data_IF_297081233705
#
_entry.id   IF_297081233705
#
_cell.length_a   1.000
_cell.length_b   1.000
_cell.length_c   1.000
_cell.angle_alpha   90.00
_cell.angle_beta   90.00
_cell.angle_gamma   90.00
#
_symmetry.space_group_name_H-M   'P 1'
#
loop_
_entity.id
_entity.type
_entity.pdbx_description
1 polymer ?
#
# COMPACT_ATOMS: atom_id res chain seq x y z
N UNK A 1 18.49 49.64 -0.93
CA UNK A 1 17.39 48.65 -0.79
C UNK A 1 16.71 47.76 -1.95
N UNK A 2 15.84 47.81 -3.27
CA UNK A 2 15.21 47.27 -4.11
C UNK A 2 16.35 46.54 -4.63
N UNK A 3 17.52 47.19 -5.11
CA UNK A 3 18.85 46.11 -5.33
C UNK A 3 18.97 44.65 -5.09
N UNK A 4 19.34 45.13 -3.21
CA UNK A 4 19.68 44.48 -2.62
C UNK A 4 18.26 43.12 -2.42
N UNK A 5 17.23 43.63 -2.32
CA UNK A 5 15.76 42.65 -2.18
C UNK A 5 15.58 41.45 -3.33
N UNK A 6 16.21 42.15 -4.56
CA UNK A 6 16.04 41.81 -5.82
C UNK A 6 17.75 40.76 -5.48
N UNK A 7 18.74 41.06 -5.40
CA UNK A 7 19.70 40.05 -5.22
C UNK A 7 18.92 38.75 -4.16
N UNK A 8 18.40 39.47 -3.00
CA UNK A 8 18.04 38.33 -2.25
C UNK A 8 17.25 37.65 -2.34
N UNK A 9 15.85 37.74 -2.97
CA UNK A 9 15.40 36.82 -4.08
C UNK A 9 15.51 35.62 -4.81
N UNK A 10 16.48 36.80 -5.57
CA UNK A 10 16.94 35.43 -7.06
C UNK A 10 17.89 34.69 -6.30
N UNK A 11 18.79 34.66 -5.22
CA UNK A 11 19.22 33.78 -4.20
C UNK A 11 18.65 32.54 -3.36
N UNK A 12 17.06 33.22 -2.69
CA UNK A 12 15.99 32.29 -2.19
C UNK A 12 16.21 31.48 -3.51
N UNK A 13 15.43 32.01 -4.34
CA UNK A 13 15.34 31.15 -5.46
C UNK A 13 15.81 30.21 -6.19
N UNK A 14 17.33 30.71 -6.74
CA UNK A 14 18.51 29.65 -6.72
C UNK A 14 18.57 28.33 -6.06
N UNK A 15 18.73 28.80 -4.14
CA UNK A 15 18.87 27.77 -3.18
C UNK A 15 17.38 26.50 -2.97
N UNK A 16 16.40 27.17 -3.69
CA UNK A 16 15.02 26.48 -3.77
C UNK A 16 14.84 25.81 -5.15
N UNK A 17 15.52 25.94 -6.16
CA UNK A 17 15.92 25.77 -7.08
C UNK A 17 16.86 24.07 -7.20
N UNK A 18 17.95 24.29 -6.42
CA UNK A 18 18.92 23.49 -5.65
C UNK A 18 18.54 22.37 -5.26
N UNK A 19 17.51 22.75 -4.20
CA UNK A 19 16.77 21.88 -2.95
C UNK A 19 15.94 20.88 -3.49
N UNK A 20 14.83 21.59 -4.74
CA UNK A 20 14.10 21.13 -5.33
C UNK A 20 14.76 19.75 -6.49
N UNK A 21 15.76 20.04 -6.83
CA UNK A 21 16.62 19.56 -7.76
C UNK A 21 17.25 18.06 -7.10
N UNK A 22 17.80 18.59 -5.63
CA UNK A 22 18.20 17.33 -5.26
C UNK A 22 17.23 16.58 -4.38
N UNK A 23 16.31 16.48 -4.04
CA UNK A 23 14.99 16.04 -3.75
C UNK A 23 14.72 14.94 -4.48
N UNK A 24 14.39 15.49 -6.06
CA UNK A 24 13.87 14.83 -7.11
C UNK A 24 15.30 13.61 -7.26
N UNK A 25 16.24 14.01 -7.20
CA UNK A 25 17.46 12.99 -7.80
C UNK A 25 17.10 12.06 -6.44
N UNK A 26 17.30 12.55 -5.01
CA UNK A 26 17.15 11.58 -3.89
C UNK A 26 16.26 10.67 -4.25
N UNK A 27 14.84 10.98 -4.33
CA UNK A 27 13.99 10.00 -4.37
C UNK A 27 14.37 9.11 -4.83
N UNK A 28 14.36 9.58 -6.72
CA UNK A 28 14.84 8.38 -7.47
C UNK A 28 15.96 7.82 -7.00
N UNK A 29 16.94 8.03 -6.24
CA UNK A 29 18.07 7.11 -6.03
C UNK A 29 17.94 6.13 -4.81
N UNK A 30 16.53 6.67 -4.25
CA UNK A 30 15.94 6.14 -2.78
C UNK A 30 15.48 4.84 -3.24
N UNK A 31 14.59 5.11 -4.69
CA UNK A 31 13.62 4.15 -4.78
C UNK A 31 14.88 2.98 -5.52
N UNK A 32 15.90 3.43 -6.24
CA UNK A 32 16.25 1.89 -6.99
C UNK A 32 17.34 1.52 -5.55
N UNK A 33 17.94 2.29 -4.65
CA UNK A 33 18.54 1.64 -3.33
C UNK A 33 17.55 0.57 -2.76
N UNK A 34 16.37 1.17 -2.39
CA UNK A 34 14.96 0.23 -1.71
C UNK A 34 14.91 -1.22 -2.53
N UNK A 35 14.64 -0.44 -4.32
CA UNK A 35 14.35 -1.82 -5.06
C UNK A 35 15.46 -2.57 -4.75
N UNK A 36 16.82 -2.39 -5.15
CA UNK A 36 18.00 -3.21 -5.19
C UNK A 36 18.31 -3.92 -3.58
N UNK A 37 18.02 -3.47 -2.49
CA UNK A 37 18.42 -4.04 -1.33
C UNK A 37 16.91 -4.85 -0.56
N UNK A 38 15.53 -4.03 -0.80
CA UNK A 38 14.15 -4.87 0.18
C UNK A 38 13.51 -5.89 -1.32
N UNK A 39 13.69 -5.79 -2.37
CA UNK A 39 13.42 -7.09 -3.58
C UNK A 39 11.66 -5.77 -3.91
N UNK A 40 11.69 -4.21 -3.86
CA UNK A 40 10.34 -4.06 -3.97
C UNK A 40 10.33 -4.15 -5.72
N UNK A 41 8.81 -3.81 -6.18
CA UNK A 41 8.45 -3.68 -7.37
C UNK A 41 8.73 -3.32 -7.70
N UNK A 42 9.02 -3.00 -9.88
CA UNK A 42 9.84 -2.04 -10.34
C UNK A 42 9.43 -0.70 -10.43
N UNK A 43 8.03 -0.90 -10.44
CA UNK A 43 6.94 0.59 -10.91
C UNK A 43 6.99 1.33 -9.18
N UNK A 44 7.93 1.46 -8.58
CA UNK A 44 8.10 1.91 -7.06
C UNK A 44 8.52 3.63 -7.46
N UNK A 45 7.89 4.42 -6.81
CA UNK A 45 8.16 5.69 -6.05
C UNK A 45 7.96 5.77 -5.06
N UNK A 46 9.08 6.27 -4.65
CA UNK A 46 9.63 7.09 -2.79
C UNK A 46 9.47 8.88 -3.20
N UNK A 47 8.74 8.93 -2.21
CA UNK A 47 8.54 10.59 -1.82
C UNK A 47 8.73 10.48 -0.16
N UNK A 48 10.03 11.81 -0.64
CA UNK A 48 10.44 12.22 1.05
C UNK A 48 9.72 13.75 1.88
N UNK A 49 8.70 13.65 3.13
CA UNK A 49 8.01 14.60 3.33
C UNK A 49 8.90 15.56 4.35
N UNK A 50 10.23 15.75 3.38
CA UNK A 50 10.97 16.36 4.85
C UNK A 50 11.84 17.43 4.05
N UNK A 51 11.18 19.03 4.46
CA UNK A 51 11.51 20.03 3.91
C UNK A 51 12.50 20.46 4.39
N UNK A 52 13.74 21.22 4.12
CA UNK A 52 14.42 21.08 3.49
C UNK A 52 15.21 19.39 3.72
N UNK A 53 14.93 19.18 2.59
CA UNK A 53 16.02 17.58 2.55
C UNK A 53 17.80 17.48 3.15
N UNK A 54 18.25 18.77 2.47
CA UNK A 54 19.59 19.13 3.09
C UNK A 54 20.00 18.63 4.44
N UNK A 55 19.05 19.77 4.76
CA UNK A 55 19.04 19.56 6.90
C UNK A 55 18.36 18.07 7.12
N UNK A 56 17.63 17.35 6.70
CA UNK A 56 16.96 15.95 7.43
C UNK A 56 18.54 14.60 6.88
N UNK A 57 18.90 14.90 6.17
CA UNK A 57 19.88 14.34 5.73
C UNK A 57 21.48 14.30 6.67
N UNK A 58 21.75 16.15 6.60
CA UNK A 58 22.32 16.17 7.86
C UNK A 58 22.12 15.70 9.00
N UNK A 59 21.32 15.60 9.19
CA UNK A 59 20.85 15.05 10.76
C UNK A 59 20.37 13.21 10.50
N UNK A 60 21.25 12.70 9.73
CA UNK A 60 20.45 11.49 9.68
C UNK A 60 18.93 11.08 9.59
N UNK A 61 18.12 11.89 9.36
CA UNK A 61 16.62 11.64 9.87
C UNK A 61 15.70 11.93 8.95
N UNK A 62 14.75 11.11 8.68
CA UNK A 62 13.88 11.47 7.61
C UNK A 62 12.46 11.66 8.27
N UNK A 63 12.20 12.53 8.40
CA UNK A 63 10.55 12.59 9.30
C UNK A 63 9.11 11.37 9.03
N UNK A 64 9.14 11.51 7.71
CA UNK A 64 8.46 10.99 6.37
C UNK A 64 8.49 10.56 5.11
N UNK A 65 9.30 9.05 4.91
CA UNK A 65 9.14 8.48 3.72
C UNK A 65 8.08 7.54 3.41
N UNK A 66 7.60 8.39 1.97
CA UNK A 66 6.44 7.33 1.59
C UNK A 66 7.11 6.74 0.08
N UNK A 67 6.06 5.44 0.08
CA UNK A 67 6.84 4.68 -0.57
C UNK A 67 5.36 4.42 -1.56
N UNK A 68 5.11 4.18 -2.63
CA UNK A 68 3.89 3.37 -3.67
C UNK A 68 4.60 2.60 -4.59
N UNK A 69 3.85 1.49 -4.49
CA UNK A 69 4.74 0.40 -5.88
C UNK A 69 3.13 0.38 -6.52
N UNK A 70 3.46 -0.85 -7.60
CA UNK A 70 2.24 -1.32 -8.34
C UNK A 70 2.89 -2.80 -8.73
N UNK A 71 2.30 -3.83 -8.92
CA UNK A 71 2.00 -5.14 -8.88
C UNK A 71 0.94 -6.18 -9.57
N UNK A 72 1.49 -7.21 -9.21
CA UNK A 72 0.30 -8.19 -9.73
C UNK A 72 0.89 -9.86 -8.22
N UNK A 73 -0.03 -9.84 -7.64
CA UNK A 73 -0.31 -10.85 -6.73
C UNK A 73 -0.65 -11.93 -7.80
N UNK A 74 -0.09 -13.16 -7.11
CA UNK A 74 -0.74 -14.59 -7.68
C UNK A 74 -1.41 -15.12 -6.92
N UNK A 75 -2.95 -15.29 -7.14
CA UNK A 75 -4.21 -15.76 -6.12
C UNK A 75 -3.98 -17.18 -6.83
N UNK A 76 -4.05 -18.04 -5.86
CA UNK A 76 -4.71 -19.51 -6.31
C UNK A 76 -5.93 -19.70 -5.64
N UNK A 77 -7.40 -20.02 -6.78
CA UNK A 77 -8.55 -19.66 -6.28
C UNK A 77 -9.27 -20.93 -7.45
N UNK A 78 -9.57 -21.98 -6.82
CA UNK A 78 -10.21 -23.20 -7.68
C UNK A 78 -9.35 -23.66 -8.30
N UNK A 79 -8.18 -23.67 -8.14
CA UNK A 79 -7.14 -24.12 -8.78
C UNK A 79 -6.47 -23.60 -10.12
N UNK A 80 -7.13 -22.47 -10.53
CA UNK A 80 -6.69 -21.35 -11.12
C UNK A 80 -5.45 -20.32 -10.56
N UNK A 81 -4.76 -20.40 -11.20
CA UNK A 81 -3.73 -18.89 -11.02
C UNK A 81 -3.51 -17.82 -11.76
N UNK A 82 -4.71 -16.96 -11.14
CA UNK A 82 -4.86 -16.08 -11.47
C UNK A 82 -4.35 -14.69 -11.15
N UNK A 83 -3.37 -13.72 -12.04
CA UNK A 83 -2.78 -12.56 -11.27
C UNK A 83 -3.60 -11.56 -11.62
N UNK A 84 -3.99 -10.78 -10.09
CA UNK A 84 -4.38 -9.93 -9.69
C UNK A 84 -3.84 -8.98 -9.06
N UNK A 85 -3.86 -7.09 -9.82
CA UNK A 85 -3.21 -6.46 -10.00
C UNK A 85 -3.57 -5.37 -8.69
N UNK A 86 -2.36 -5.15 -8.20
CA UNK A 86 -2.54 -4.00 -6.76
C UNK A 86 -1.64 -3.02 -6.77
N UNK A 87 -1.97 -2.19 -6.06
CA UNK A 87 -1.45 -0.99 -5.70
C UNK A 87 -0.66 -1.35 -4.30
N UNK A 88 0.35 -1.62 -3.79
CA UNK A 88 1.41 -1.33 -2.25
C UNK A 88 1.51 -0.06 -2.29
N UNK A 89 1.47 0.11 -0.89
CA UNK A 89 1.90 1.32 -0.36
C UNK A 89 2.66 1.18 1.55
N UNK A 90 3.66 2.13 1.48
CA UNK A 90 4.42 2.34 2.79
C UNK A 90 4.39 3.36 3.44
N UNK A 91 4.13 3.84 4.57
CA UNK A 91 4.92 4.94 5.30
C UNK A 91 5.67 4.48 6.42
N UNK A 92 7.04 5.25 6.11
CA UNK A 92 7.77 4.96 7.03
C UNK A 92 7.99 6.05 7.90
N UNK A 93 7.61 6.18 9.60
CA UNK A 93 7.59 7.41 10.10
C UNK A 93 8.95 7.81 11.30
N UNK A 94 9.56 9.13 11.38
CA UNK A 94 10.74 9.00 11.80
C UNK A 94 12.05 8.03 11.87
N UNK A 95 12.02 8.00 10.83
CA UNK A 95 13.57 6.90 9.98
C UNK A 95 15.19 7.55 10.53
N UNK A 96 16.09 6.81 11.30
CA UNK A 96 17.37 7.05 11.28
C UNK A 96 18.19 6.45 10.45
N UNK A 97 18.78 6.87 9.16
CA UNK A 97 20.00 6.27 8.11
C UNK A 97 21.18 5.71 9.16
N UNK A 98 21.31 4.83 8.68
CA UNK A 98 22.64 4.34 8.88
C UNK A 98 23.60 4.89 8.07
N UNK A 99 24.47 6.04 8.25
CA UNK A 99 25.43 6.91 7.78
C UNK A 99 26.41 6.15 7.40
N UNK A 100 27.41 5.17 8.05
CA UNK A 100 28.52 4.20 7.46
C UNK A 100 28.02 3.60 6.64
N UNK A 101 26.69 2.96 6.65
CA UNK A 101 26.13 2.13 5.41
C UNK A 101 25.77 3.04 3.91
N UNK A 102 25.61 4.01 3.98
CA UNK A 102 24.75 5.34 3.21
C UNK A 102 26.65 5.99 2.46
N UNK A 103 27.40 5.83 3.27
CA UNK A 103 28.68 6.12 2.45
C UNK A 103 29.43 5.06 1.94
N UNK A 104 29.44 4.12 1.46
CA UNK A 104 29.03 2.77 1.44
C UNK A 104 28.08 2.50 -0.24
N UNK A 105 27.09 3.35 -0.37
CA UNK A 105 26.17 3.24 -1.44
C UNK A 105 24.87 2.56 -0.99
N UNK A 106 24.69 2.11 0.28
CA UNK A 106 23.61 1.02 0.64
C UNK A 106 22.61 2.34 1.45
N UNK A 107 21.37 1.67 1.82
CA UNK A 107 20.44 2.53 2.27
C UNK A 107 19.88 1.32 3.57
N UNK A 108 19.98 1.65 4.59
CA UNK A 108 19.72 0.95 5.79
C UNK A 108 19.20 1.79 6.75
N UNK A 109 18.44 1.51 7.42
CA UNK A 109 17.57 2.03 8.78
C UNK A 109 18.49 2.01 10.22
N UNK A 110 18.65 2.56 10.61
CA UNK A 110 19.45 2.34 11.78
C UNK A 110 18.15 2.22 13.14
N UNK A 111 16.97 2.91 13.05
CA UNK A 111 15.65 3.20 14.01
C UNK A 111 14.51 3.20 12.93
N UNK A 112 13.48 3.40 13.34
CA UNK A 112 11.96 4.17 12.74
C UNK A 112 11.22 3.67 13.78
N UNK A 113 10.33 4.99 14.01
CA UNK A 113 9.31 5.00 15.02
C UNK A 113 8.44 4.56 14.99
N UNK A 114 7.73 4.50 13.56
CA UNK A 114 6.66 3.77 12.70
C UNK A 114 6.19 3.25 11.96
N UNK A 115 5.78 2.34 11.33
CA UNK A 115 5.72 1.95 9.88
C UNK A 115 3.92 1.59 9.75
N UNK A 116 3.65 1.88 8.93
CA UNK A 116 2.25 1.76 8.23
C UNK A 116 2.45 1.28 7.06
N UNK A 117 1.55 0.15 6.49
CA UNK A 117 1.95 -0.81 5.34
C UNK A 117 0.73 -1.28 4.72
N UNK A 118 0.21 -1.23 3.48
CA UNK A 118 -1.17 -1.82 2.83
C UNK A 118 -0.99 -2.05 1.34
N UNK A 119 -1.57 -3.26 0.94
CA UNK A 119 -1.97 -3.61 -0.19
C UNK A 119 -3.57 -3.09 -0.41
N UNK A 120 -3.90 -2.70 -1.65
CA UNK A 120 -4.99 -1.88 -2.09
C UNK A 120 -4.83 -2.81 -3.37
N UNK A 121 -6.32 -3.19 -3.46
CA UNK A 121 -6.90 -3.92 -5.07
C UNK A 121 -8.55 -2.72 -5.39
N UNK A 122 -7.86 -2.13 -6.28
CA UNK A 122 -9.49 -1.79 -6.86
C UNK A 122 -10.50 -2.82 -7.30
N UNK A 123 -11.71 -2.27 -7.63
CA UNK A 123 -12.80 -2.84 -7.77
C UNK A 123 -13.08 -3.90 -8.80
N UNK A 124 -12.05 -3.78 -10.09
CA UNK A 124 -12.43 -4.47 -11.14
C UNK A 124 -11.33 -5.63 -10.85
N UNK A 125 -10.04 -5.24 -10.22
CA UNK A 125 -9.43 -6.54 -9.63
C UNK A 125 -10.05 -7.30 -8.64
N UNK A 126 -11.34 -6.77 -7.59
CA UNK A 126 -11.76 -7.65 -6.83
C UNK A 126 -12.94 -8.36 -7.54
N UNK A 127 -13.51 -7.70 -8.37
CA UNK A 127 -14.37 -8.62 -9.55
C UNK A 127 -13.32 -9.88 -9.80
N UNK A 128 -12.32 -9.70 -9.97
CA UNK A 128 -12.15 -10.73 -10.77
C UNK A 128 -11.55 -11.54 -9.65
N UNK A 129 -11.19 -11.41 -8.36
CA UNK A 129 -10.74 -11.98 -7.49
C UNK A 129 -11.98 -13.54 -7.28
N UNK A 130 -13.58 -12.44 -7.15
CA UNK A 130 -14.80 -13.33 -7.20
C UNK A 130 -15.49 -13.79 -8.38
N UNK A 131 -14.57 -14.08 -9.41
CA UNK A 131 -15.26 -14.39 -10.68
C UNK A 131 -15.85 -13.65 -11.15
N UNK A 132 -16.38 -12.66 -10.95
CA UNK A 132 -17.53 -11.27 -11.08
C UNK A 132 -17.46 -10.48 -12.65
N UNK A 133 -18.25 -9.97 -13.26
CA UNK A 133 -18.42 -8.68 -13.55
C UNK A 133 -18.71 -7.94 -12.66
N UNK A 134 -17.62 -6.91 -13.04
CA UNK A 134 -17.52 -5.36 -12.04
C UNK A 134 -18.42 -4.85 -11.93
N UNK A 135 -19.55 -4.67 -13.05
CA UNK A 135 -20.75 -4.13 -13.16
C UNK A 135 -21.49 -4.23 -11.96
N UNK A 136 -21.56 -5.83 -11.95
CA UNK A 136 -22.21 -6.44 -10.53
C UNK A 136 -21.94 -6.15 -9.01
N UNK A 137 -20.32 -6.07 -9.37
CA UNK A 137 -20.16 -5.11 -7.66
C UNK A 137 -20.28 -3.88 -7.52
N UNK A 138 -20.08 -3.69 -6.15
CA UNK A 138 -20.15 -2.48 -5.75
C UNK A 138 -19.26 -2.75 -4.19
N UNK A 139 -18.62 -1.25 -3.79
CA UNK A 139 -18.42 -1.43 -2.10
C UNK A 139 -19.51 0.01 -1.71
N UNK A 140 -20.34 -0.85 -0.62
CA UNK A 140 -20.93 0.35 0.36
C UNK A 140 -21.05 -0.26 1.40
N UNK A 141 -20.84 1.02 1.99
CA UNK A 141 -20.82 0.51 4.01
C UNK A 141 -19.63 -0.37 4.43
N UNK A 142 -18.65 -0.47 3.81
CA UNK A 142 -17.31 -0.90 4.20
C UNK A 142 -17.55 -2.46 4.14
N UNK A 143 -18.23 -2.65 3.08
CA UNK A 143 -19.00 -3.99 2.45
C UNK A 143 -18.90 -4.44 0.83
N UNK A 144 -18.75 -5.66 0.47
CA UNK A 144 -18.50 -5.86 -0.88
C UNK A 144 -19.50 -6.33 -1.17
N UNK A 145 -20.91 -5.71 -2.40
CA UNK A 145 -21.59 -6.12 -2.51
C UNK A 145 -21.52 -6.51 -3.70
N UNK A 146 -22.02 -8.09 -4.19
CA UNK A 146 -22.41 -8.47 -5.27
C UNK A 146 -23.96 -8.59 -5.72
N UNK A 147 -24.12 -8.80 -6.86
CA UNK A 147 -25.66 -8.63 -7.97
C UNK A 147 -25.38 -10.02 -8.61
N UNK A 148 -26.35 -10.75 -8.19
CA UNK A 148 -26.42 -12.10 -9.06
C UNK A 148 -27.78 -12.50 -9.59
N UNK A 149 -28.03 -12.88 -10.58
CA UNK A 149 -29.41 -12.72 -11.00
C UNK A 149 -30.64 -12.31 -10.23
N UNK A 150 -30.06 -10.87 -10.03
CA UNK A 150 -31.25 -9.89 -9.83
C UNK A 150 -30.82 -10.22 -8.25
N UNK A 151 -30.74 -10.96 -7.35
CA UNK A 151 -30.38 -10.98 -5.85
C UNK A 151 -29.38 -10.52 -5.97
N UNK A 152 -29.21 -9.96 -4.67
CA UNK A 152 -27.91 -8.66 -4.12
C UNK A 152 -27.07 -9.27 -2.43
N UNK A 153 -26.02 -10.30 -2.57
CA UNK A 153 -24.94 -10.39 -1.76
C UNK A 153 -24.26 -9.90 -1.07
N UNK A 154 -24.11 -9.05 0.44
CA UNK A 154 -22.83 -8.60 1.03
C UNK A 154 -22.34 -9.76 1.30
N UNK A 155 -21.05 -9.15 1.75
CA UNK A 155 -19.99 -9.79 2.36
C UNK A 155 -19.03 -8.95 2.89
N UNK A 156 -18.75 -9.13 4.11
CA UNK A 156 -17.57 -8.66 5.00
C UNK A 156 -16.45 -9.24 4.89
N UNK A 157 -15.26 -8.57 4.60
CA UNK A 157 -13.56 -9.21 4.54
C UNK A 157 -13.12 -9.17 5.58
N UNK A 158 -12.52 -10.33 5.70
CA UNK A 158 -11.90 -10.75 6.78
C UNK A 158 -10.54 -11.56 6.71
N UNK A 159 -9.22 -10.96 6.85
CA UNK A 159 -7.97 -11.52 7.08
C UNK A 159 -8.33 -12.90 7.41
N UNK A 160 -7.55 -14.07 6.91
CA UNK A 160 -7.35 -15.40 7.06
C UNK A 160 -5.88 -15.59 7.42
N UNK A 161 -5.31 -15.41 8.75
CA UNK A 161 -3.92 -16.64 8.90
C UNK A 161 -2.79 -15.15 7.81
N UNK A 162 -2.28 -15.75 7.33
CA UNK A 162 -0.95 -15.15 7.22
C UNK A 162 -0.97 -13.63 5.62
N UNK A 163 -1.68 -14.84 4.82
CA UNK A 163 -1.42 -14.79 3.28
C UNK A 163 -3.05 -15.09 2.73
N UNK A 164 -4.19 -15.09 3.28
CA UNK A 164 -5.52 -15.08 3.10
C UNK A 164 -6.75 -14.28 3.47
N UNK A 165 -7.33 -14.14 2.29
CA UNK A 165 -9.01 -13.19 2.95
C UNK A 165 -9.98 -13.66 2.73
N UNK A 166 -10.84 -14.03 3.44
CA UNK A 166 -12.36 -14.60 3.62
C UNK A 166 -13.18 -13.57 3.41
N UNK A 167 -13.96 -13.91 2.45
CA UNK A 167 -15.87 -13.28 2.48
C UNK A 167 -16.84 -14.07 3.16
N UNK A 168 -17.37 -13.54 4.22
CA UNK A 168 -18.04 -13.58 5.15
C UNK A 168 -19.63 -12.89 4.28
N UNK A 169 -20.43 -13.80 3.98
CA UNK A 169 -21.76 -13.07 3.74
C UNK A 169 -22.44 -12.76 4.77
N UNK A 170 -22.92 -11.56 4.88
CA UNK A 170 -23.76 -10.96 5.57
C UNK A 170 -24.99 -11.52 5.42
N UNK A 171 -26.06 -12.12 5.78
CA UNK A 171 -27.40 -12.24 5.98
C UNK A 171 -28.00 -10.71 6.45
N UNK A 172 -27.80 -9.88 5.75
CA UNK A 172 -28.81 -8.52 6.48
C UNK A 172 -30.74 -9.79 5.69
N UNK A 173 -31.44 -9.42 6.42
CA UNK A 173 -32.58 -10.27 6.13
C UNK A 173 -33.55 -8.76 5.77
N UNK A 174 -33.25 -8.18 4.61
CA UNK A 174 -34.00 -7.34 4.36
C UNK A 174 -35.61 -7.85 3.59
N UNK A 175 -36.55 -7.74 4.18
CA UNK A 175 -37.59 -8.31 3.34
C UNK A 175 -38.22 -8.42 2.46
N UNK A 176 -38.08 -9.77 2.06
CA UNK A 176 -38.99 -10.33 0.91
C UNK A 176 -39.27 -11.80 1.40
N UNK A 177 -40.60 -12.18 1.43
CA UNK A 177 -41.39 -13.40 1.52
C UNK A 177 -40.88 -14.73 0.82
N UNK A 178 -39.68 -15.12 1.69
CA UNK A 178 -38.68 -16.53 0.82
C UNK A 178 -37.62 -17.11 1.53
N UNK A 179 -38.36 -17.30 3.01
CA UNK A 179 -37.43 -18.06 3.56
C UNK A 179 -37.00 -19.66 2.77
N UNK A 180 -35.59 -19.65 2.55
CA UNK A 180 -34.64 -21.02 2.32
C UNK A 180 -33.72 -20.81 3.43
N UNK A 181 -34.46 -21.66 4.46
CA UNK A 181 -33.99 -22.12 6.01
C UNK A 181 -32.24 -23.10 5.34
N UNK A 182 -31.48 -22.51 4.85
CA UNK A 182 -29.89 -23.00 4.63
C UNK A 182 -29.28 -21.94 4.08
N UNK A 183 -28.68 -20.99 5.03
CA UNK A 183 -27.25 -20.11 5.38
C UNK A 183 -26.00 -21.02 5.30
N UNK A 184 -25.60 -21.58 4.78
CA UNK A 184 -24.39 -21.81 5.16
C UNK A 184 -23.52 -20.70 5.01
N UNK A 185 -22.24 -20.32 5.32
CA UNK A 185 -21.33 -19.25 5.58
C UNK A 185 -20.48 -19.89 4.41
N UNK A 186 -20.91 -19.34 3.41
CA UNK A 186 -20.21 -19.71 2.21
C UNK A 186 -18.74 -18.49 2.39
N UNK A 187 -18.08 -19.02 3.24
CA UNK A 187 -16.58 -18.68 3.00
C UNK A 187 -15.39 -18.62 2.18
N UNK A 188 -15.88 -17.77 0.86
CA UNK A 188 -14.71 -18.29 -0.02
C UNK A 188 -13.17 -17.67 0.39
N UNK A 189 -12.58 -18.10 0.29
CA UNK A 189 -10.98 -17.94 0.48
C UNK A 189 -10.04 -17.63 -0.52
N UNK A 190 -9.65 -16.61 -0.74
CA UNK A 190 -8.61 -16.10 -1.26
C UNK A 190 -7.42 -16.83 -1.08
N UNK A 191 -5.98 -17.26 -1.34
CA UNK A 191 -4.87 -17.24 -0.85
C UNK A 191 -3.80 -16.46 -1.63
N UNK A 192 -3.01 -16.01 -1.31
CA UNK A 192 -1.96 -15.02 -2.55
C UNK A 192 -0.76 -15.74 -1.77
N UNK A 193 -0.04 -15.90 -3.37
CA UNK A 193 1.43 -16.01 -3.27
C UNK A 193 2.38 -14.98 -3.40
N UNK A 194 3.20 -15.23 -2.84
CA UNK A 194 4.44 -14.47 -3.33
C UNK A 194 4.21 -12.66 -2.70
N UNK A 195 3.66 -12.50 -1.81
CA UNK A 195 3.13 -11.16 -0.94
C UNK A 195 4.47 -10.25 -0.96
N UNK A 196 4.64 -8.85 -1.43
CA UNK A 196 5.93 -8.07 -1.72
C UNK A 196 6.36 -8.25 -0.12
N UNK A 197 7.94 -8.47 0.08
CA UNK A 197 8.84 -8.52 1.00
C UNK A 197 8.32 -9.27 2.27
N UNK A 198 7.69 -10.30 1.95
CA UNK A 198 7.28 -11.39 2.35
C UNK A 198 6.69 -10.95 4.08
N UNK A 199 5.64 -9.91 3.51
CA UNK A 199 4.78 -9.61 4.53
C UNK A 199 3.19 -10.39 4.32
N UNK A 200 3.24 -10.01 5.85
CA UNK A 200 1.80 -10.76 6.58
C UNK A 200 0.31 -9.92 6.67
N UNK A 201 -0.57 -10.07 6.18
CA UNK A 201 -1.88 -10.01 6.50
C UNK A 201 -2.18 -9.43 7.58
N UNK A 202 -3.03 -7.98 8.05
CA UNK A 202 -3.41 -7.48 9.51
C UNK A 202 -4.63 -7.76 9.29
N UNK A 203 -4.89 -6.92 8.69
CA UNK A 203 -6.59 -6.38 8.98
C UNK A 203 -6.87 -5.64 7.08
N UNK A 204 -8.23 -6.22 6.77
CA UNK A 204 -8.76 -6.06 5.80
C UNK A 204 -9.77 -4.84 6.29
N UNK A 205 -10.13 -3.98 5.29
CA UNK A 205 -11.25 -2.93 5.56
C UNK A 205 -11.45 -2.40 3.52
N UNK A 206 -12.92 -2.05 3.52
CA UNK A 206 -13.59 -1.57 2.52
C UNK A 206 -13.76 -0.54 2.50
N UNK A 207 -12.72 0.61 1.99
CA UNK A 207 -13.08 1.71 1.34
C UNK A 207 -13.45 2.78 0.09
N UNK A 208 -14.28 3.72 -0.27
CA UNK A 208 -14.48 4.38 -0.80
C UNK A 208 -14.22 2.73 -2.22
N UNK A 209 -13.55 3.20 -3.32
CA UNK A 209 -13.75 2.17 -4.27
C UNK A 209 -12.21 1.34 -4.22
N UNK A 210 -11.75 0.87 -3.18
CA UNK A 210 -10.75 -0.26 -2.73
C UNK A 210 -11.21 -1.05 -1.61
N UNK A 211 -10.50 -2.07 -1.75
CA UNK A 211 -10.32 -3.19 -0.89
C UNK A 211 -9.00 -2.98 -0.39
N UNK A 212 -8.61 -2.70 1.06
CA UNK A 212 -6.84 -2.10 1.25
C UNK A 212 -7.00 -3.60 2.53
N UNK A 213 -6.04 -3.52 2.63
CA UNK A 213 -5.34 -4.70 3.25
C UNK A 213 -3.97 -4.24 4.06
N UNK A 214 -4.25 -4.11 5.25
CA UNK A 214 -2.86 -3.80 6.38
C UNK A 214 -1.98 -4.85 6.02
N UNK A 215 -0.69 -4.51 5.93
CA UNK A 215 0.41 -5.55 5.84
C UNK A 215 1.83 -5.20 7.00
N UNK A 216 2.00 -6.59 7.50
CA UNK A 216 3.03 -6.14 8.18
C UNK A 216 4.36 -6.96 7.72
N UNK A 217 5.69 -5.70 7.57
CA UNK A 217 6.83 -6.12 7.26
C UNK A 217 7.76 -6.64 7.75
N UNK A 218 8.46 -7.98 8.27
CA UNK A 218 9.06 -8.74 9.55
C UNK A 218 10.37 -7.78 9.05
N UNK A 219 10.94 -7.75 7.71
CA UNK A 219 12.57 -6.91 8.18
C UNK A 219 12.67 -5.54 7.99
N UNK A 220 11.51 -4.59 7.86
CA UNK A 220 11.67 -2.92 8.85
C UNK A 220 10.65 -3.32 10.16
N UNK A 221 10.05 -4.32 10.25
CA UNK A 221 9.99 -3.72 12.27
C UNK A 221 10.68 -4.22 13.18
N UNK A 222 11.49 -5.05 12.18
CA UNK A 222 12.96 -5.21 13.02
C UNK A 222 13.83 -3.74 13.75
N UNK A 223 13.93 -2.61 12.93
CA UNK A 223 13.73 -1.43 13.41
C UNK A 223 13.19 -0.65 14.11
N UNK A 224 12.18 -1.05 14.66
CA UNK A 224 10.58 -0.25 15.22
C UNK A 224 11.71 -0.77 16.56
#
# INVERSE_FOLDING_TARGET
MRKILFLTAMLIALLLAVEVGMTMLSQRGLAMALRGRYGLPEKLEARISSFPLLVSLVRNHLSELQLRWSGELAMDFDGSRDRVPYEGSARIYDAELDIPALLRGRLEFKSISRIEAAVAFEKDAVAMMMGVEERCLAFEDGRICVTEGGTKHKYRVKVLGERAIGLEEITDSCGGKGSSYESKPCIETFEFNDIPMEGFFRTASVSGDRLSIEISIPMWEGYL
#
